data_IF_194473721941
#
_entry.id   IF_194473721941
#
_cell.length_a   1.000
_cell.length_b   1.000
_cell.length_c   1.000
_cell.angle_alpha   90.00
_cell.angle_beta   90.00
_cell.angle_gamma   90.00
#
_symmetry.space_group_name_H-M   'P 1'
#
loop_
_entity.id
_entity.type
_entity.pdbx_description
1 polymer ?
#
# COMPACT_ATOMS: atom_id res chain seq x y z
N UNK A 1 -7.72 6.89 1.39
CA UNK A 1 -6.39 5.62 1.50
C UNK A 1 -6.28 6.19 2.83
N UNK A 2 -5.46 4.83 3.30
CA UNK A 2 -5.55 4.45 4.62
C UNK A 2 -5.28 5.55 5.91
N UNK A 3 -6.41 5.52 7.03
CA UNK A 3 -6.55 6.45 7.95
C UNK A 3 -5.23 5.98 8.17
N UNK A 4 -5.14 6.68 9.66
CA UNK A 4 -3.97 6.14 10.64
C UNK A 4 -4.08 4.82 11.31
N UNK A 5 -5.50 4.53 11.81
CA UNK A 5 -5.76 3.02 11.76
C UNK A 5 -5.73 2.02 11.31
N UNK A 6 -5.82 2.40 9.78
CA UNK A 6 -6.05 1.12 8.91
C UNK A 6 -4.41 1.02 8.58
N UNK A 7 -3.64 1.91 8.89
CA UNK A 7 -2.13 1.76 8.60
C UNK A 7 -1.46 1.09 9.74
N UNK A 8 -2.06 1.29 11.23
CA UNK A 8 -1.63 0.88 12.07
C UNK A 8 -2.22 -0.67 12.28
N UNK A 9 -3.34 -1.03 11.65
CA UNK A 9 -3.84 -2.57 11.51
C UNK A 9 -2.69 -3.15 10.78
N UNK A 10 -2.01 -2.49 9.47
CA UNK A 10 -1.55 -3.28 8.42
C UNK A 10 -0.28 -3.46 8.86
N UNK A 11 0.24 -2.37 9.34
CA UNK A 11 1.62 -2.36 9.16
C UNK A 11 2.50 -2.77 11.06
N UNK A 12 1.14 -2.92 11.94
CA UNK A 12 1.26 -3.10 13.10
C UNK A 12 1.10 -4.88 12.96
N UNK A 13 0.51 -5.28 12.12
CA UNK A 13 0.09 -6.93 11.65
C UNK A 13 1.71 -7.51 11.34
N UNK A 14 2.19 -6.59 10.50
CA UNK A 14 3.62 -6.65 9.90
C UNK A 14 4.19 -6.85 10.95
N UNK A 15 4.86 -5.77 11.94
CA UNK A 15 5.59 -5.53 12.64
C UNK A 15 5.26 -6.97 13.95
N UNK A 16 4.40 -7.08 14.50
CA UNK A 16 4.02 -8.18 15.20
C UNK A 16 4.28 -9.79 14.66
N UNK A 17 4.30 -9.85 13.11
CA UNK A 17 4.27 -11.11 12.53
C UNK A 17 5.88 -11.56 11.80
N UNK A 18 6.66 -10.50 12.08
CA UNK A 18 7.95 -10.30 11.74
C UNK A 18 8.81 -9.80 13.07
N UNK A 19 8.57 -8.82 13.01
CA UNK A 19 9.24 -8.46 15.40
C UNK A 19 9.12 -9.47 16.29
N UNK A 20 7.58 -9.71 16.66
CA UNK A 20 7.41 -10.28 17.71
C UNK A 20 6.79 -11.57 17.58
N UNK A 21 7.22 -12.08 16.39
CA UNK A 21 7.28 -13.92 15.96
C UNK A 21 8.18 -14.80 16.51
N UNK A 22 9.33 -13.85 16.49
CA UNK A 22 10.31 -14.52 17.54
C UNK A 22 10.90 -13.97 18.86
N UNK A 23 10.42 -13.61 19.49
CA UNK A 23 10.32 -12.99 20.28
C UNK A 23 9.40 -14.13 22.03
N UNK A 24 9.96 -14.64 22.75
CA UNK A 24 8.76 -14.90 23.93
C UNK A 24 8.23 -14.14 24.67
N UNK A 25 7.38 -14.38 25.32
CA UNK A 25 6.83 -14.28 25.92
C UNK A 25 7.18 -13.22 27.28
N UNK A 26 8.39 -14.08 27.62
CA UNK A 26 9.58 -13.52 28.73
C UNK A 26 10.10 -12.84 28.39
N UNK A 27 10.70 -12.81 27.25
CA UNK A 27 11.38 -11.53 26.46
C UNK A 27 10.98 -10.06 26.48
N UNK A 28 9.50 -10.40 25.62
CA UNK A 28 8.94 -9.37 25.94
C UNK A 28 8.44 -9.10 27.20
N UNK A 29 8.71 -9.75 28.44
CA UNK A 29 8.33 -9.16 29.85
C UNK A 29 9.83 -8.41 30.30
N UNK A 30 10.72 -9.06 29.99
CA UNK A 30 12.14 -8.58 30.09
C UNK A 30 12.52 -6.77 29.91
N UNK A 31 11.58 -6.57 28.08
CA UNK A 31 11.87 -5.26 27.72
C UNK A 31 10.78 -4.56 28.14
N UNK A 32 9.67 -4.63 28.89
CA UNK A 32 8.58 -4.37 29.43
C UNK A 32 9.86 -3.96 31.10
N UNK A 33 9.87 -4.27 31.88
CA UNK A 33 10.59 -4.02 33.02
C UNK A 33 11.58 -3.52 32.76
N UNK A 34 12.43 -3.37 31.88
CA UNK A 34 13.67 -2.70 31.44
C UNK A 34 13.65 -0.95 31.09
N UNK A 35 12.30 -0.96 30.13
CA UNK A 35 11.83 0.08 30.24
C UNK A 35 11.18 0.71 31.06
N UNK A 36 10.14 -0.28 32.37
CA UNK A 36 9.86 0.41 33.15
C UNK A 36 11.52 1.51 34.56
N UNK A 37 12.42 0.27 33.83
CA UNK A 37 13.83 0.53 34.98
C UNK A 37 13.76 2.58 34.31
N UNK A 38 13.77 2.52 32.97
CA UNK A 38 14.36 3.77 32.27
C UNK A 38 13.35 5.04 32.56
N UNK A 39 12.07 4.41 32.84
CA UNK A 39 10.71 5.15 33.10
C UNK A 39 10.84 5.72 34.65
N UNK A 40 12.12 5.33 35.38
CA UNK A 40 12.01 6.09 36.51
C UNK A 40 13.21 6.93 37.15
N UNK A 41 13.59 7.36 35.46
CA UNK A 41 14.53 8.70 35.66
C UNK A 41 13.78 9.69 34.78
N UNK A 42 12.89 9.24 34.05
CA UNK A 42 12.76 10.15 33.04
C UNK A 42 10.74 10.12 32.68
N UNK A 43 10.42 10.88 31.52
CA UNK A 43 8.78 11.02 31.37
C UNK A 43 8.83 10.39 30.52
N UNK A 44 9.86 10.16 29.27
CA UNK A 44 10.11 9.70 28.17
C UNK A 44 11.03 8.74 27.91
N UNK A 45 10.58 7.18 26.82
CA UNK A 45 11.88 6.38 26.88
C UNK A 45 12.26 7.02 25.16
N UNK A 46 13.51 6.46 25.22
CA UNK A 46 14.28 6.58 23.81
C UNK A 46 14.61 5.25 23.29
N UNK A 47 13.91 4.49 22.02
CA UNK A 47 14.57 3.59 21.47
C UNK A 47 15.37 3.63 20.20
N UNK A 48 16.52 2.93 20.55
CA UNK A 48 17.65 2.98 19.20
C UNK A 48 17.06 3.15 17.78
N UNK A 49 15.48 2.76 17.58
CA UNK A 49 15.56 2.41 16.17
C UNK A 49 16.10 3.09 15.03
N UNK A 50 16.40 4.14 15.15
CA UNK A 50 16.81 5.23 14.28
C UNK A 50 18.18 6.22 14.85
N UNK A 51 19.03 6.41 14.29
CA UNK A 51 20.40 7.46 14.88
C UNK A 51 19.37 8.68 14.75
N UNK A 52 18.68 9.14 13.67
CA UNK A 52 18.42 10.44 13.58
C UNK A 52 16.79 10.83 13.60
N UNK A 53 16.12 10.23 14.14
CA UNK A 53 14.95 10.17 15.26
C UNK A 53 14.38 9.17 16.05
N UNK A 54 15.01 9.06 16.99
CA UNK A 54 14.46 8.53 18.13
C UNK A 54 13.39 8.31 18.37
N UNK A 55 12.70 6.83 18.53
CA UNK A 55 11.44 6.60 18.68
C UNK A 55 10.92 6.53 20.31
N UNK A 56 10.68 8.27 20.45
CA UNK A 56 10.42 8.18 22.02
C UNK A 56 9.20 7.98 22.44
N UNK A 57 8.77 7.26 23.68
CA UNK A 57 7.83 6.79 24.00
C UNK A 57 7.29 6.80 25.57
N UNK A 58 6.24 7.40 25.74
CA UNK A 58 5.79 8.43 27.31
C UNK A 58 6.00 7.11 28.21
N UNK A 59 6.32 7.08 29.15
CA UNK A 59 6.52 6.18 30.47
C UNK A 59 5.20 5.90 31.14
N UNK A 60 3.87 7.05 30.46
CA UNK A 60 2.39 6.68 31.21
C UNK A 60 2.20 5.51 29.97
N UNK A 61 2.05 5.73 29.03
CA UNK A 61 2.07 4.39 28.14
C UNK A 61 2.24 3.40 28.40
N UNK A 62 3.51 3.53 28.54
CA UNK A 62 3.81 1.92 29.36
C UNK A 62 3.75 1.33 30.53
N UNK A 63 3.43 2.18 31.14
CA UNK A 63 2.80 1.56 32.95
C UNK A 63 1.02 1.57 32.17
N UNK A 64 0.48 2.22 31.45
CA UNK A 64 -1.13 1.73 31.05
C UNK A 64 -0.91 0.02 30.55
N UNK A 65 -0.27 0.44 29.54
CA UNK A 65 -0.52 -0.74 28.69
C UNK A 65 0.13 -2.24 29.47
N UNK A 66 0.89 -2.02 30.50
CA UNK A 66 0.88 -3.30 30.92
C UNK A 66 1.66 -4.62 30.46
N UNK A 67 2.62 -5.70 30.96
CA UNK A 67 2.75 -6.82 30.56
C UNK A 67 2.57 -7.16 29.45
N UNK A 68 1.55 -7.46 28.89
CA UNK A 68 0.63 -8.36 27.80
C UNK A 68 0.06 -6.99 26.80
N UNK A 69 0.01 -5.56 27.42
CA UNK A 69 0.17 -4.80 26.11
C UNK A 69 1.00 -4.13 25.43
N UNK A 70 2.30 -4.06 26.28
CA UNK A 70 3.40 -3.67 25.51
C UNK A 70 3.93 -4.13 24.36
N UNK A 71 3.39 -4.72 23.52
CA UNK A 71 3.32 -5.34 22.35
C UNK A 71 2.72 -4.67 21.69
N UNK A 72 1.34 -4.19 21.85
CA UNK A 72 0.57 -3.42 20.75
C UNK A 72 0.83 -1.89 20.98
N UNK A 73 1.78 -1.42 22.44
CA UNK A 73 2.39 -0.39 22.48
C UNK A 73 3.36 -0.03 21.40
N UNK A 74 4.39 -1.27 21.30
CA UNK A 74 5.27 -0.88 20.69
C UNK A 74 5.14 -0.98 19.14
N UNK A 75 4.24 -2.06 18.46
CA UNK A 75 4.00 -2.12 17.07
C UNK A 75 2.94 -0.19 16.65
N UNK A 76 2.40 -0.10 17.42
CA UNK A 76 1.18 1.12 17.60
C UNK A 76 2.38 2.27 17.68
N UNK A 77 3.39 3.06 18.25
CA UNK A 77 4.38 3.81 18.03
C UNK A 77 4.81 3.59 17.18
N UNK A 78 5.81 2.32 16.37
CA UNK A 78 6.37 2.12 15.24
C UNK A 78 5.77 2.51 14.27
N UNK A 79 4.78 1.95 14.15
CA UNK A 79 3.54 2.52 13.13
C UNK A 79 3.43 3.81 12.90
N UNK A 80 3.02 4.57 14.07
CA UNK A 80 3.12 6.20 13.85
C UNK A 80 4.76 6.35 13.64
N UNK A 81 5.71 6.30 13.82
CA UNK A 81 6.75 6.64 13.52
C UNK A 81 7.15 6.61 12.28
N UNK A 82 6.65 5.31 11.25
CA UNK A 82 6.87 5.70 10.14
C UNK A 82 5.65 6.53 9.14
N UNK A 83 4.68 6.63 9.74
CA UNK A 83 3.44 7.45 9.23
C UNK A 83 3.69 8.64 9.28
N UNK A 84 4.32 9.06 10.50
CA UNK A 84 4.30 10.73 10.96
C UNK A 84 5.48 11.16 10.40
N UNK A 85 6.51 9.96 10.04
CA UNK A 85 7.41 10.42 8.99
C UNK A 85 7.73 12.25 8.40
N UNK A 86 8.34 12.75 8.76
CA UNK A 86 8.98 14.22 8.00
C UNK A 86 9.88 13.86 7.32
N UNK A 87 9.50 14.86 5.77
CA UNK A 87 11.05 14.84 4.67
C UNK A 87 10.92 16.05 4.52
N UNK A 88 12.12 16.49 3.92
CA UNK A 88 12.57 17.50 3.47
C UNK A 88 12.13 17.86 1.78
N UNK A 89 11.66 17.11 1.53
CA UNK A 89 11.28 17.27 0.23
C UNK A 89 9.53 16.65 -0.26
N UNK A 90 9.36 17.45 -1.15
CA UNK A 90 7.65 17.20 -1.22
C UNK A 90 7.53 15.67 -1.90
N UNK A 91 6.01 15.30 -2.23
CA UNK A 91 5.69 13.68 -2.39
C UNK A 91 6.82 13.61 -3.62
N UNK A 92 7.00 14.07 -4.69
CA UNK A 92 7.16 13.80 -6.02
C UNK A 92 8.52 14.25 -6.30
N UNK A 93 9.04 15.13 -5.27
CA UNK A 93 11.08 15.26 -5.49
C UNK A 93 11.41 14.12 -4.20
N UNK A 94 10.66 13.54 -3.32
CA UNK A 94 11.38 12.09 -2.82
C UNK A 94 10.74 11.00 -3.38
N UNK A 95 9.97 11.04 -4.28
CA UNK A 95 9.87 9.85 -4.90
C UNK A 95 10.91 9.70 -6.27
N UNK A 96 11.26 10.82 -7.21
CA UNK A 96 11.61 11.08 -7.81
C UNK A 96 13.40 11.04 -7.72
N UNK A 97 13.68 11.42 -6.47
CA UNK A 97 15.11 11.51 -5.81
C UNK A 97 16.27 10.41 -6.24
N UNK A 98 14.86 9.03 -5.78
CA UNK A 98 15.98 8.02 -6.11
C UNK A 98 16.82 7.03 -4.70
N UNK A 99 16.21 8.09 -3.50
CA UNK A 99 17.11 7.59 -2.44
C UNK A 99 15.74 6.92 -1.90
N UNK A 100 16.52 5.50 -1.26
CA UNK A 100 15.26 4.75 -1.28
C UNK A 100 14.57 4.88 0.15
N UNK A 101 14.86 5.77 1.11
CA UNK A 101 14.79 6.47 2.38
C UNK A 101 13.85 7.40 2.51
N UNK A 102 13.88 7.80 1.13
CA UNK A 102 12.92 9.02 0.51
C UNK A 102 11.47 7.92 0.06
N UNK A 103 11.84 6.62 -0.64
CA UNK A 103 10.36 6.09 -1.15
C UNK A 103 9.66 5.71 0.18
N UNK A 104 9.79 5.89 1.11
CA UNK A 104 9.33 5.82 2.50
C UNK A 104 7.95 6.42 2.83
N UNK A 105 8.15 8.19 2.01
CA UNK A 105 7.06 8.61 1.85
C UNK A 105 5.82 8.17 1.26
N UNK A 106 5.90 7.48 0.36
CA UNK A 106 4.76 6.43 -0.18
C UNK A 106 3.75 5.91 0.39
N UNK A 107 4.12 5.77 1.89
CA UNK A 107 3.66 4.96 3.09
C UNK A 107 2.96 6.00 4.25
N UNK A 108 3.57 7.23 4.18
CA UNK A 108 3.57 8.02 5.32
C UNK A 108 2.07 9.11 5.13
N UNK A 109 1.50 9.96 6.00
CA UNK A 109 0.59 10.80 6.32
C UNK A 109 1.21 12.07 5.09
N UNK A 110 2.18 12.59 4.12
CA UNK A 110 2.02 12.61 3.34
C UNK A 110 1.68 12.57 1.91
N UNK A 111 2.18 10.87 1.86
CA UNK A 111 1.69 9.93 0.88
C UNK A 111 0.10 10.29 0.78
N UNK A 112 -0.08 10.02 1.80
CA UNK A 112 -2.19 9.66 1.90
C UNK A 112 -2.48 10.90 1.43
N UNK A 113 -1.38 11.94 2.19
CA UNK A 113 -2.39 13.50 1.82
C UNK A 113 -1.90 13.43 0.05
N UNK A 114 -1.32 13.51 -0.57
CA UNK A 114 -1.07 13.47 -1.95
C UNK A 114 -2.06 12.12 -2.89
N UNK A 115 -2.40 11.57 -2.41
CA UNK A 115 -3.47 10.61 -3.13
C UNK A 115 -4.51 10.95 -2.94
N UNK A 116 -5.00 11.52 -1.69
CA UNK A 116 -6.35 12.01 -1.28
C UNK A 116 -6.91 13.40 -2.66
N UNK A 117 -5.31 14.17 -2.45
CA UNK A 117 -5.49 15.51 -3.29
C UNK A 117 -5.73 14.85 -5.08
N UNK A 118 -4.91 13.75 -5.46
CA UNK A 118 -4.99 13.34 -7.02
C UNK A 118 -6.75 12.37 -7.24
N UNK A 119 -7.14 12.03 -6.04
CA UNK A 119 -8.46 11.14 -5.85
C UNK A 119 -9.14 11.53 -7.21
N UNK A 120 -9.55 12.87 -6.77
CA UNK A 120 -10.54 13.82 -7.52
C UNK A 120 -10.16 14.02 -8.96
N UNK A 121 -9.23 14.49 -9.14
CA UNK A 121 -8.75 14.76 -10.44
C UNK A 121 -8.82 13.43 -11.37
N UNK A 122 -8.19 12.96 -10.90
CA UNK A 122 -8.45 10.98 -11.46
C UNK A 122 -9.78 10.69 -11.53
N UNK A 123 -10.56 10.75 -10.91
CA UNK A 123 -11.88 10.58 -10.76
C UNK A 123 -12.78 11.36 -12.28
N UNK A 124 -12.15 13.16 -12.13
CA UNK A 124 -12.68 13.56 -13.88
C UNK A 124 -12.50 13.28 -14.52
N UNK A 125 -10.73 13.01 -14.66
CA UNK A 125 -10.27 12.36 -15.86
C UNK A 125 -10.50 11.29 -16.25
N UNK A 126 -11.15 10.03 -15.69
CA UNK A 126 -11.53 9.14 -15.73
C UNK A 126 -13.21 9.24 -16.31
N UNK A 127 -14.13 10.14 -15.68
CA UNK A 127 -15.17 10.28 -16.42
C UNK A 127 -15.33 10.82 -17.46
N UNK A 128 -14.48 12.03 -17.66
CA UNK A 128 -14.39 12.63 -18.83
C UNK A 128 -13.32 12.18 -20.12
N UNK A 129 -12.77 11.05 -19.81
CA UNK A 129 -12.16 10.08 -20.97
C UNK A 129 -13.16 9.12 -21.32
N UNK A 130 -13.80 8.61 -20.49
CA UNK A 130 -15.44 7.53 -20.71
C UNK A 130 -16.51 8.41 -21.03
N UNK A 131 -16.69 9.48 -21.37
CA UNK A 131 -17.75 10.62 -21.83
C UNK A 131 -17.14 10.66 -22.88
N UNK A 132 -16.11 10.87 -23.62
CA UNK A 132 -15.28 11.25 -25.03
C UNK A 132 -15.29 9.96 -25.56
N UNK A 133 -15.51 9.03 -25.00
CA UNK A 133 -15.55 7.60 -25.62
C UNK A 133 -16.53 7.04 -26.14
N UNK A 134 -17.51 7.49 -25.16
CA UNK A 134 -19.24 6.79 -25.42
C UNK A 134 -19.53 7.79 -26.45
N UNK A 135 -19.00 9.36 -26.71
CA UNK A 135 -19.66 10.07 -27.78
C UNK A 135 -18.73 10.17 -29.26
N UNK A 136 -17.58 9.91 -29.35
CA UNK A 136 -16.68 9.23 -29.90
C UNK A 136 -17.02 8.10 -30.74
N UNK A 137 -17.94 6.87 -30.30
CA UNK A 137 -18.01 5.61 -30.77
C UNK A 137 -19.53 5.58 -30.99
N UNK A 138 -20.08 5.40 -32.33
CA UNK A 138 -21.57 5.61 -32.90
C UNK A 138 -21.69 4.19 -32.03
N UNK A 139 -21.31 3.15 -32.25
CA UNK A 139 -22.19 1.80 -32.27
C UNK A 139 -21.33 1.09 -30.84
N UNK A 140 -22.63 0.24 -30.38
CA UNK A 140 -22.45 -0.04 -29.42
C UNK A 140 -21.81 -1.44 -28.95
N UNK A 141 -21.26 -2.04 -30.33
CA UNK A 141 -20.29 -2.70 -30.35
C UNK A 141 -18.96 -2.20 -29.98
N UNK A 142 -18.73 -1.05 -30.98
CA UNK A 142 -17.43 -0.40 -30.38
C UNK A 142 -17.57 0.11 -29.16
N UNK A 143 -18.68 0.67 -28.48
CA UNK A 143 -18.44 0.97 -26.91
C UNK A 143 -18.20 0.03 -26.00
N UNK A 144 -18.61 -1.29 -26.57
CA UNK A 144 -18.04 -2.01 -25.42
C UNK A 144 -16.62 -2.94 -25.60
N UNK A 145 -16.25 -2.88 -27.07
CA UNK A 145 -14.15 -2.73 -27.43
C UNK A 145 -14.03 -2.42 -26.58
N UNK A 146 -14.01 -0.81 -27.00
CA UNK A 146 -13.49 0.22 -25.99
C UNK A 146 -13.49 0.62 -24.78
N UNK A 147 -14.58 0.30 -24.07
CA UNK A 147 -14.20 -0.11 -22.36
C UNK A 147 -13.80 -1.46 -21.83
N UNK A 148 -13.81 -2.60 -22.90
CA UNK A 148 -13.01 -3.89 -22.78
C UNK A 148 -11.77 -3.36 -23.29
N UNK A 149 -10.64 -2.63 -23.49
CA UNK A 149 -9.97 -2.59 -23.83
C UNK A 149 -8.80 -1.94 -22.90
N UNK A 150 -9.95 -0.53 -22.41
CA UNK A 150 -9.59 -0.08 -21.75
C UNK A 150 -9.21 -0.35 -19.85
N UNK A 151 -10.28 -1.66 -19.54
CA UNK A 151 -10.36 -2.28 -18.60
C UNK A 151 -9.01 -3.16 -18.75
N UNK A 152 -8.68 -3.97 -19.67
CA UNK A 152 -7.81 -4.86 -20.06
C UNK A 152 -6.51 -3.83 -19.42
N UNK A 153 -6.14 -2.61 -20.49
CA UNK A 153 -5.10 -1.69 -20.59
C UNK A 153 -4.79 -1.54 -19.07
N UNK A 154 -5.94 -1.39 -18.16
CA UNK A 154 -5.66 -0.94 -16.81
C UNK A 154 -5.07 -2.01 -16.06
N UNK A 155 -5.96 -3.14 -16.31
CA UNK A 155 -5.57 -4.86 -15.07
C UNK A 155 -3.76 -5.55 -15.90
N UNK A 156 -3.59 -5.11 -16.86
CA UNK A 156 -2.45 -5.53 -17.63
C UNK A 156 -1.17 -5.07 -16.97
N UNK A 157 -0.94 -4.25 -15.81
CA UNK A 157 0.74 -3.78 -15.94
C UNK A 157 0.33 -4.60 -14.20
N UNK A 158 -0.60 -4.53 -14.05
CA UNK A 158 -0.65 -5.62 -12.40
C UNK A 158 -0.48 -6.65 -12.36
N UNK A 159 -1.17 -7.17 -13.43
CA UNK A 159 -0.95 -9.00 -13.74
C UNK A 159 0.97 -8.93 -14.09
N UNK A 160 1.15 -8.18 -14.89
CA UNK A 160 2.64 -8.21 -15.26
C UNK A 160 3.52 -7.88 -13.93
N UNK A 161 2.53 -7.23 -12.83
CA UNK A 161 3.90 -6.98 -11.80
C UNK A 161 3.67 -8.08 -10.81
N UNK A 162 2.80 -8.89 -10.92
CA UNK A 162 2.87 -10.19 -10.55
C UNK A 162 4.05 -10.89 -11.01
N UNK A 163 4.30 -11.36 -12.28
CA UNK A 163 5.27 -12.26 -12.79
C UNK A 163 6.54 -11.41 -12.61
N UNK A 164 6.62 -10.40 -12.82
CA UNK A 164 7.71 -8.89 -12.78
C UNK A 164 8.44 -8.81 -10.93
N UNK A 165 7.81 -9.27 -10.50
CA UNK A 165 8.50 -9.25 -9.09
C UNK A 165 9.50 -9.50 -8.70
N UNK A 166 9.72 -10.93 -9.12
CA UNK A 166 10.99 -11.94 -9.06
C UNK A 166 11.80 -11.06 -9.51
N UNK A 167 11.77 -10.36 -10.93
CA UNK A 167 12.66 -9.71 -11.80
C UNK A 167 13.22 -8.39 -11.10
N UNK A 168 12.27 -7.78 -10.64
CA UNK A 168 12.50 -5.93 -9.80
C UNK A 168 12.82 -6.22 -8.87
N UNK A 169 12.92 -6.91 -8.20
CA UNK A 169 13.44 -6.76 -6.62
C UNK A 169 14.72 -7.30 -6.66
N UNK A 170 15.56 -7.61 -7.84
CA UNK A 170 16.94 -7.89 -6.90
C UNK A 170 18.16 -6.62 -6.78
N UNK A 171 17.24 -5.79 -6.04
CA UNK A 171 18.54 -4.71 -6.02
C UNK A 171 18.21 -4.23 -4.18
N UNK A 172 17.18 -4.50 -3.31
CA UNK A 172 16.70 -4.65 -1.58
C UNK A 172 18.00 -5.01 -1.35
N UNK A 173 18.92 -4.40 -0.49
CA UNK A 173 19.82 -5.20 0.40
C UNK A 173 18.92 -6.11 1.57
N UNK A 174 19.80 -7.70 1.88
CA UNK A 174 19.11 -8.75 2.50
C UNK A 174 18.60 -8.50 3.78
N UNK A 175 19.15 -7.93 4.26
CA UNK A 175 18.72 -6.72 5.66
C UNK A 175 17.51 -7.01 5.45
N UNK A 176 16.95 -5.87 4.27
CA UNK A 176 15.61 -4.93 4.32
C UNK A 176 14.55 -6.02 3.80
N UNK A 177 15.03 -7.21 2.51
CA UNK A 177 13.98 -7.51 1.77
C UNK A 177 13.42 -8.99 2.74
N UNK A 178 14.14 -9.21 3.86
CA UNK A 178 13.08 -9.97 5.03
C UNK A 178 12.01 -9.07 5.58
N UNK A 179 12.05 -8.23 5.67
CA UNK A 179 11.32 -7.03 6.51
C UNK A 179 10.10 -6.65 5.50
N UNK A 180 10.83 -6.39 4.43
CA UNK A 180 9.72 -5.25 3.47
C UNK A 180 8.73 -6.58 2.33
N UNK A 181 9.48 -7.27 2.31
CA UNK A 181 8.90 -8.63 1.51
C UNK A 181 7.60 -9.41 1.72
N UNK A 182 7.26 -9.71 3.08
CA UNK A 182 5.88 -9.51 3.61
C UNK A 182 4.97 -8.55 3.34
N UNK A 183 5.32 -7.29 3.23
CA UNK A 183 4.67 -6.04 3.19
C UNK A 183 4.35 -5.57 1.96
N UNK A 184 5.51 -5.56 0.90
CA UNK A 184 5.48 -5.67 -0.13
C UNK A 184 3.91 -6.56 -1.14
N UNK A 185 4.37 -8.17 -0.32
CA UNK A 185 3.21 -9.32 -1.02
C UNK A 185 1.91 -9.09 -0.43
N UNK A 186 1.89 -8.42 0.66
CA UNK A 186 0.19 -8.28 1.13
C UNK A 186 -0.28 -7.12 0.55
N UNK A 187 0.18 -6.22 0.24
CA UNK A 187 0.21 -5.38 -0.62
C UNK A 187 -0.16 -5.26 -2.13
N UNK A 188 0.65 -6.20 -2.81
CA UNK A 188 0.68 -6.60 -4.22
C UNK A 188 -0.44 -7.82 -3.97
N UNK A 189 -0.58 -8.70 -3.66
CA UNK A 189 -1.61 -9.65 -3.23
C UNK A 189 -3.05 -8.75 -3.47
N UNK A 190 -3.36 -8.06 -2.40
CA UNK A 190 -4.52 -7.15 -2.11
C UNK A 190 -4.91 -6.73 -3.35
N UNK A 191 -3.88 -5.66 -4.09
CA UNK A 191 -4.04 -5.02 -5.31
C UNK A 191 -3.67 -5.86 -6.53
N UNK A 192 -3.88 -6.77 -6.73
CA UNK A 192 -3.62 -8.01 -7.16
C UNK A 192 -4.93 -8.33 -7.92
N UNK A 193 -5.08 -9.04 -6.94
CA UNK A 193 -6.76 -9.68 -6.64
C UNK A 193 -8.19 -8.55 -7.12
N UNK A 194 -7.95 -7.82 -6.60
CA UNK A 194 -8.54 -6.11 -7.16
C UNK A 194 -8.48 -6.22 -8.47
N UNK A 195 -7.78 -5.99 -9.30
CA UNK A 195 -7.22 -5.33 -10.74
C UNK A 195 -7.25 -7.01 -11.17
N UNK A 196 -7.21 -7.88 -11.20
CA UNK A 196 -7.63 -9.28 -11.92
C UNK A 196 -8.90 -9.07 -12.19
N UNK A 197 -9.67 -8.68 -11.07
CA UNK A 197 -11.60 -8.57 -11.42
C UNK A 197 -11.32 -7.97 -12.39
N UNK A 198 -10.97 -6.21 -12.64
CA UNK A 198 -11.33 -6.06 -13.37
C UNK A 198 -10.68 -6.07 -14.75
N UNK A 199 -9.18 -6.91 -15.20
CA UNK A 199 -9.00 -7.24 -15.89
C UNK A 199 -10.20 -8.35 -17.01
N UNK A 200 -10.28 -9.50 -15.57
CA UNK A 200 -11.75 -10.46 -16.07
C UNK A 200 -13.17 -9.84 -16.44
N UNK A 201 -13.45 -8.51 -16.13
CA UNK A 201 -14.38 -8.08 -16.85
C UNK A 201 -14.08 -7.42 -18.06
N UNK A 202 -13.11 -6.56 -18.23
CA UNK A 202 -12.42 -6.40 -19.52
C UNK A 202 -12.31 -7.07 -20.38
N UNK A 203 -11.81 -8.37 -19.81
CA UNK A 203 -11.65 -9.66 -21.00
C UNK A 203 -13.58 -9.87 -21.29
N UNK A 204 -14.37 -10.19 -20.66
CA UNK A 204 -15.45 -10.08 -20.93
C UNK A 204 -16.55 -9.20 -21.73
N UNK A 205 -16.20 -8.18 -21.57
CA UNK A 205 -16.51 -6.68 -22.49
C UNK A 205 -16.32 -6.91 -23.59
N UNK A 206 -15.05 -7.47 -23.93
CA UNK A 206 -13.74 -7.02 -25.34
C UNK A 206 -14.93 -8.27 -26.03
N UNK A 207 -15.12 -9.26 -25.08
CA UNK A 207 -15.55 -10.76 -25.94
C UNK A 207 -16.97 -10.54 -26.14
N UNK A 208 -17.96 -10.09 -25.48
CA UNK A 208 -19.41 -10.00 -25.74
C UNK A 208 -19.34 -8.49 -27.06
N UNK A 209 -18.75 -7.66 -26.95
CA UNK A 209 -17.89 -6.76 -28.11
C UNK A 209 -17.82 -6.80 -29.56
N UNK A 210 -17.04 -8.31 -29.41
CA UNK A 210 -16.91 -8.96 -30.50
C UNK A 210 -17.29 -9.93 -30.92
N UNK A 211 -18.31 -10.68 -30.25
CA UNK A 211 -19.74 -11.64 -30.41
C UNK A 211 -20.74 -11.08 -31.27
N UNK A 212 -21.57 -9.55 -30.33
CA UNK A 212 -22.08 -8.96 -31.19
C UNK A 212 -21.92 -8.40 -32.42
N UNK A 213 -20.12 -7.99 -32.48
CA UNK A 213 -20.23 -7.31 -33.87
C UNK A 213 -20.04 -8.32 -35.43
N UNK A 214 -20.05 -9.87 -35.12
CA UNK A 214 -19.73 -10.80 -35.47
C UNK A 214 -21.21 -11.34 -36.05
N UNK A 215 -22.21 -11.28 -34.86
CA UNK A 215 -23.94 -11.41 -35.14
C UNK A 215 -24.42 -10.19 -35.73
N UNK A 216 -23.92 -9.02 -35.93
CA UNK A 216 -24.68 -8.08 -36.90
C UNK A 216 -23.52 -8.17 -38.53
N UNK A 217 -22.84 -8.80 -38.44
CA UNK A 217 -21.98 -8.84 -39.94
C UNK A 217 -22.52 -10.31 -40.72
N UNK A 218 -23.19 -10.63 -39.83
CA UNK A 218 -23.95 -11.93 -40.47
C UNK A 218 -25.19 -11.80 -40.88
N UNK A 219 -26.03 -10.97 -40.10
CA UNK A 219 -27.33 -10.57 -40.51
C UNK A 219 -27.19 -9.31 -41.94
N UNK A 220 -25.78 -8.46 -41.91
CA UNK A 220 -26.31 -7.63 -42.80
C UNK A 220 -25.78 -8.10 -44.60
N UNK A 221 -25.45 -9.71 -44.31
CA UNK A 221 -24.66 -10.29 -45.34
C UNK A 221 -26.23 -11.56 -45.87
N UNK A 222 -27.02 -11.33 -45.26
CA UNK A 222 -28.22 -12.01 -45.82
C UNK A 222 -29.24 -11.36 -46.32
#
# INVERSE_FOLDING_TARGET
FTSPENFRTLVGGIFESQLFSAMGEDELGNIYDALLVQCSQTDRVKLPFSTEQPLEIECADIRESGRSGIKSLLTTTLADSVYYKEFDCDFVGCVTSGNPENMLIVVTNEGNQFYKSMQIPMWFGTIAGLAVLLVSVETWTGRLKGIGYNLVFIGLPFLLLGYAQDSLLPSIPPEIESSLMPVIDSLVSSLTTKFMIVLVVGIAFLVAGYAIAFTQRKQKRK
#
